data_IF_733024148054
#
_entry.id   IF_733024148054
#
_cell.length_a   1.000
_cell.length_b   1.000
_cell.length_c   1.000
_cell.angle_alpha   90.00
_cell.angle_beta   90.00
_cell.angle_gamma   90.00
#
_symmetry.space_group_name_H-M   'P 1'
#
loop_
_entity.id
_entity.type
_entity.pdbx_description
1 polymer ?
#
# COMPACT_ATOMS: atom_id res chain seq x y z
N UNK A 1 -15.78 -9.94 9.71
CA UNK A 1 -16.74 -9.29 9.24
C UNK A 1 -18.03 -9.88 9.91
N UNK A 2 -18.05 -10.95 9.36
CA UNK A 2 -19.43 -11.30 9.47
C UNK A 2 -19.26 -12.35 11.03
N UNK A 3 -18.62 -12.51 11.59
CA UNK A 3 -18.58 -12.77 12.80
C UNK A 3 -18.91 -11.61 14.18
N UNK A 4 -18.60 -10.50 13.71
CA UNK A 4 -18.38 -9.58 14.49
C UNK A 4 -19.91 -8.61 14.27
N UNK A 5 -20.83 -8.93 13.28
CA UNK A 5 -21.60 -8.28 12.91
C UNK A 5 -23.19 -9.32 12.43
N UNK A 6 -22.84 -10.56 12.42
CA UNK A 6 -23.80 -11.63 12.70
C UNK A 6 -24.27 -12.04 10.84
N UNK A 7 -24.13 -10.61 10.25
CA UNK A 7 -24.57 -11.06 8.62
C UNK A 7 -23.26 -10.43 7.92
N UNK A 8 -23.54 -10.91 6.68
CA UNK A 8 -22.43 -10.45 5.41
C UNK A 8 -22.94 -8.71 4.72
N UNK A 9 -23.78 -8.92 4.90
CA UNK A 9 -24.36 -7.09 4.35
C UNK A 9 -25.75 -6.55 5.40
N UNK A 10 -25.73 -5.25 5.16
CA UNK A 10 -26.77 -4.35 6.31
C UNK A 10 -26.89 -3.32 5.53
N UNK A 11 -28.45 -3.45 5.71
CA UNK A 11 -29.02 -2.20 4.60
C UNK A 11 -29.11 -1.26 6.02
N UNK A 12 -28.55 0.19 5.93
CA UNK A 12 -28.73 1.45 6.36
C UNK A 12 -29.38 2.60 6.02
N UNK A 13 -30.64 2.93 6.99
CA UNK A 13 -31.30 4.41 6.21
C UNK A 13 -30.82 5.06 6.51
N UNK A 14 -29.91 6.26 6.12
CA UNK A 14 -28.77 7.56 6.19
C UNK A 14 -29.49 8.54 6.20
N UNK A 15 -29.29 10.00 7.04
CA UNK A 15 -29.57 11.60 6.28
C UNK A 15 -29.03 11.46 5.00
N UNK A 16 -29.51 12.33 4.49
CA UNK A 16 -29.45 12.95 3.17
C UNK A 16 -27.47 14.23 3.42
N UNK A 17 -26.32 13.71 2.68
CA UNK A 17 -25.31 14.30 3.15
C UNK A 17 -24.12 13.60 3.92
N UNK A 18 -24.79 12.26 4.32
CA UNK A 18 -23.68 11.45 5.35
C UNK A 18 -22.92 11.08 4.76
N UNK A 19 -21.62 11.68 5.29
CA UNK A 19 -20.23 10.96 5.39
C UNK A 19 -19.97 9.93 5.66
N UNK A 20 -18.87 9.09 4.47
CA UNK A 20 -18.46 8.09 4.78
C UNK A 20 -18.07 7.55 6.14
N UNK A 21 -17.56 8.37 6.76
CA UNK A 21 -16.58 8.85 8.61
C UNK A 21 -17.89 8.49 9.48
N UNK A 22 -19.16 9.62 9.38
CA UNK A 22 -19.90 9.84 10.03
C UNK A 22 -20.83 7.95 10.34
N UNK A 23 -21.07 7.49 8.69
CA UNK A 23 -21.52 6.24 8.87
C UNK A 23 -20.56 5.55 9.54
N UNK A 24 -18.82 5.43 9.36
CA UNK A 24 -18.40 4.41 10.51
C UNK A 24 -18.88 4.42 11.71
N UNK A 25 -18.83 5.90 11.89
CA UNK A 25 -18.95 6.39 13.60
C UNK A 25 -20.52 5.69 14.30
N UNK A 26 -21.32 5.75 13.38
CA UNK A 26 -22.83 4.87 13.35
C UNK A 26 -22.52 3.78 13.61
N UNK A 27 -21.94 3.12 12.93
CA UNK A 27 -21.88 1.79 12.52
C UNK A 27 -20.49 1.31 14.06
N UNK A 28 -19.46 1.82 14.20
CA UNK A 28 -19.26 1.45 15.56
C UNK A 28 -19.43 1.58 16.80
N UNK A 29 -20.65 2.78 17.22
CA UNK A 29 -21.46 2.83 18.09
C UNK A 29 -22.73 1.88 18.23
N UNK A 30 -23.28 1.31 17.11
CA UNK A 30 -24.06 0.45 16.94
C UNK A 30 -23.48 -1.45 17.38
N UNK A 31 -21.99 -1.54 17.09
CA UNK A 31 -20.80 -2.21 17.23
C UNK A 31 -20.19 -2.42 17.96
N UNK A 32 -20.19 -2.43 19.14
CA UNK A 32 -18.82 -1.82 20.37
C UNK A 32 -17.11 -2.43 19.68
N UNK A 33 -17.36 -3.65 19.33
CA UNK A 33 -16.34 -4.50 18.49
C UNK A 33 -15.65 -4.46 17.66
N UNK A 34 -16.60 -3.70 16.74
CA UNK A 34 -16.00 -2.82 15.42
C UNK A 34 -15.92 -1.33 16.01
N UNK A 35 -15.94 -0.51 17.01
CA UNK A 35 -15.52 0.27 17.48
C UNK A 35 -14.08 0.61 17.74
N UNK A 36 -13.75 -0.93 18.49
CA UNK A 36 -12.19 -0.98 18.78
C UNK A 36 -11.27 -0.78 17.64
N UNK A 37 -12.10 -1.41 16.64
CA UNK A 37 -11.12 -1.15 14.86
C UNK A 37 -11.66 -0.53 14.19
N UNK A 38 -12.30 0.88 14.40
CA UNK A 38 -12.39 1.77 13.52
C UNK A 38 -11.59 2.41 13.29
N UNK A 39 -10.71 2.96 13.77
CA UNK A 39 -9.39 3.92 13.49
C UNK A 39 -8.38 3.00 12.74
N UNK A 40 -8.82 1.73 12.44
CA UNK A 40 -7.91 0.86 11.49
C UNK A 40 -8.56 0.17 10.23
N UNK A 41 -9.85 0.70 10.47
CA UNK A 41 -10.52 0.53 8.77
C UNK A 41 -10.80 1.26 7.52
N UNK A 42 -10.31 0.45 7.01
CA UNK A 42 -10.34 1.19 5.51
C UNK A 42 -11.56 1.37 4.77
N UNK A 43 -12.18 2.49 4.63
CA UNK A 43 -13.86 2.43 3.39
C UNK A 43 -13.33 2.41 2.07
N UNK A 44 -14.27 1.52 1.74
CA UNK A 44 -14.54 1.58 0.02
C UNK A 44 -16.07 1.36 -0.74
N UNK A 45 -16.10 2.79 -1.38
CA UNK A 45 -17.62 2.80 -1.97
C UNK A 45 -17.89 2.58 -2.83
N UNK A 46 -19.05 1.85 -3.52
CA UNK A 46 -18.73 1.08 -5.27
C UNK A 46 -17.61 0.35 -5.77
N UNK A 47 -16.87 0.06 -4.45
CA UNK A 47 -15.35 -0.65 -4.98
C UNK A 47 -14.42 0.01 -5.18
N UNK A 48 -14.24 1.18 -4.59
CA UNK A 48 -12.83 2.01 -4.96
C UNK A 48 -13.20 2.63 -3.54
N UNK A 49 -11.41 2.56 -2.85
CA UNK A 49 -11.21 3.12 -1.82
C UNK A 49 -11.65 4.28 -1.37
N UNK A 50 -12.01 4.83 -0.41
CA UNK A 50 -13.35 6.67 -0.07
C UNK A 50 -12.15 6.92 0.77
N UNK A 51 -12.22 8.34 1.11
CA UNK A 51 -11.73 9.18 2.15
C UNK A 51 -13.07 9.11 3.03
N UNK A 52 -12.74 9.20 4.06
CA UNK A 52 -14.19 9.72 5.50
C UNK A 52 -14.67 10.67 4.76
N UNK A 53 -14.26 11.82 3.94
CA UNK A 53 -15.11 13.15 3.72
C UNK A 53 -15.86 13.03 2.75
N UNK A 54 -16.32 11.41 1.90
CA UNK A 54 -16.81 11.29 0.70
C UNK A 54 -18.02 10.92 1.51
N UNK A 55 -19.07 11.85 0.73
CA UNK A 55 -20.67 12.34 0.58
C UNK A 55 -21.80 10.63 -0.01
N UNK A 56 -22.53 10.09 0.74
CA UNK A 56 -22.80 8.92 0.49
C UNK A 56 -24.08 9.32 -0.31
N UNK A 57 -23.91 8.55 -1.12
CA UNK A 57 -25.32 8.39 -2.25
C UNK A 57 -26.23 7.08 -2.08
N UNK A 58 -27.86 7.60 -2.39
CA UNK A 58 -28.74 6.22 -2.31
C UNK A 58 -28.41 4.97 -3.00
N UNK A 59 -28.02 3.64 -2.58
CA UNK A 59 -27.87 2.73 -3.29
C UNK A 59 -26.00 2.52 -2.91
N UNK A 60 -25.78 3.35 -2.67
CA UNK A 60 -24.22 3.42 -2.66
C UNK A 60 -23.55 1.79 -1.48
N UNK A 61 -22.78 0.94 -2.30
CA UNK A 61 -21.83 -0.08 -1.58
C UNK A 61 -20.88 0.49 -0.75
N UNK A 62 -21.67 0.60 0.84
CA UNK A 62 -20.16 0.89 1.37
C UNK A 62 -19.03 -0.64 1.94
N UNK A 63 -18.27 -1.14 1.80
CA UNK A 63 -17.62 -1.67 2.48
C UNK A 63 -16.66 -1.36 3.68
N UNK A 64 -16.35 -1.89 4.55
CA UNK A 64 -15.86 -2.08 5.98
C UNK A 64 -14.63 -2.95 5.47
N UNK A 65 -13.07 -2.91 5.23
CA UNK A 65 -12.26 -3.21 4.75
C UNK A 65 -10.94 -3.47 6.19
N UNK A 66 -11.51 -4.35 7.11
CA UNK A 66 -10.46 -4.37 8.64
C UNK A 66 -9.14 -4.62 7.79
N UNK A 67 -7.99 -3.72 8.45
CA UNK A 67 -6.68 -4.51 8.56
C UNK A 67 -6.65 -5.55 8.69
N UNK A 68 -6.04 -6.74 7.62
CA UNK A 68 -6.01 -8.19 7.45
C UNK A 68 -4.98 -8.52 8.46
N UNK A 69 -6.18 -8.45 9.83
CA UNK A 69 -5.43 -9.48 11.36
C UNK A 69 -5.17 -10.55 11.05
N UNK A 70 -3.71 -11.20 10.60
CA UNK A 70 -3.83 -12.52 10.13
C UNK A 70 -3.17 -12.55 8.52
N UNK A 71 -3.08 -11.33 7.62
CA UNK A 71 -2.62 -11.38 6.22
C UNK A 71 -1.43 -11.59 6.14
N UNK A 72 -1.91 -12.06 4.84
CA UNK A 72 -0.40 -12.42 4.66
C UNK A 72 0.47 -11.28 3.78
N UNK A 73 1.81 -11.83 3.92
CA UNK A 73 2.85 -10.62 2.91
C UNK A 73 2.15 -9.58 1.77
N UNK A 74 2.12 -8.42 1.42
CA UNK A 74 1.59 -7.58 0.43
C UNK A 74 2.33 -7.71 -0.67
N UNK A 75 2.16 -7.99 -1.83
CA UNK A 75 3.21 -7.83 -3.00
C UNK A 75 2.24 -7.39 -3.96
N UNK A 76 2.43 -5.75 -4.72
CA UNK A 76 1.34 -5.43 -5.12
C UNK A 76 1.94 -4.49 -6.40
N UNK A 77 1.57 -4.40 -7.48
CA UNK A 77 1.49 -3.32 -8.44
C UNK A 77 0.19 -2.47 -8.62
N UNK A 78 0.36 -1.47 -8.59
CA UNK A 78 -0.84 -0.15 -8.97
C UNK A 78 -0.28 1.16 -9.31
N UNK A 79 -1.14 1.40 -10.28
CA UNK A 79 -1.28 2.61 -10.85
C UNK A 79 -1.76 3.98 -9.87
N UNK A 80 -2.72 3.89 -8.85
CA UNK A 80 -2.87 4.53 -7.89
C UNK A 80 -2.10 5.08 -6.73
N UNK A 81 -2.05 6.17 -6.29
CA UNK A 81 -1.08 6.64 -5.01
C UNK A 81 -0.60 5.84 -4.09
N UNK A 82 0.22 5.38 -3.80
CA UNK A 82 1.41 4.98 -2.43
C UNK A 82 1.45 5.95 -0.73
N UNK A 83 0.97 4.92 -0.49
CA UNK A 83 0.92 5.52 0.89
C UNK A 83 1.58 4.69 1.82
N UNK A 84 2.38 5.24 2.87
CA UNK A 84 2.98 4.26 3.74
C UNK A 84 1.90 3.87 5.13
N UNK A 85 0.99 4.86 5.62
CA UNK A 85 0.38 4.65 6.79
C UNK A 85 -0.72 3.45 6.89
N UNK A 86 -1.32 3.08 5.79
CA UNK A 86 -1.68 1.49 5.22
C UNK A 86 -1.11 0.35 5.57
N UNK A 87 0.24 0.69 4.90
CA UNK A 87 1.50 -0.38 4.70
C UNK A 87 1.71 -0.51 5.93
N UNK A 88 2.27 0.50 6.84
CA UNK A 88 2.76 0.16 8.19
C UNK A 88 2.04 -0.79 8.96
N UNK A 89 0.47 -0.04 8.91
CA UNK A 89 -0.81 -0.93 9.36
C UNK A 89 -1.01 -2.01 9.54
N UNK A 90 -0.56 -2.48 8.16
CA UNK A 90 -1.00 -3.95 7.55
C UNK A 90 0.14 -5.19 7.84
N UNK A 91 1.44 -4.44 8.20
CA UNK A 91 2.93 -5.14 8.45
C UNK A 91 2.70 -5.30 10.43
N UNK A 92 2.61 -4.54 10.83
CA UNK A 92 2.50 -4.25 12.40
C UNK A 92 1.83 -5.66 12.92
N UNK A 93 2.92 -6.07 14.01
CA UNK A 93 1.91 -7.32 14.74
C UNK A 93 2.60 -6.55 16.57
N UNK A 94 1.75 -7.35 17.36
CA UNK A 94 1.99 -7.39 18.85
C UNK A 94 3.57 -8.01 19.32
N UNK A 95 3.71 -8.68 18.03
CA UNK A 95 5.25 -9.33 18.14
C UNK A 95 6.54 -8.34 17.86
N UNK A 96 6.04 -7.83 17.05
CA UNK A 96 7.09 -6.69 16.59
C UNK A 96 7.53 -5.86 16.96
N UNK A 97 8.86 -5.53 17.32
CA UNK A 97 9.56 -4.18 18.10
C UNK A 97 9.88 -3.41 16.88
N UNK A 98 10.14 -3.61 15.71
CA UNK A 98 10.31 -2.29 14.78
C UNK A 98 9.63 -2.62 13.71
N UNK A 99 9.52 -1.87 12.41
CA UNK A 99 9.10 -1.74 11.34
C UNK A 99 9.79 -0.41 10.72
N UNK A 100 10.51 -1.52 9.79
CA UNK A 100 11.49 -0.31 8.84
C UNK A 100 10.52 -0.13 7.64
N UNK A 101 10.71 1.23 7.04
CA UNK A 101 10.08 1.55 5.92
C UNK A 101 11.02 2.08 4.73
N UNK A 102 11.40 1.83 3.42
CA UNK A 102 12.08 2.60 2.36
C UNK A 102 10.82 2.78 1.56
N UNK A 103 10.92 4.39 1.18
CA UNK A 103 9.57 5.56 0.45
C UNK A 103 10.60 5.95 -1.06
N UNK A 104 10.49 5.17 -2.01
CA UNK A 104 11.67 5.67 -3.44
C UNK A 104 10.27 6.94 -4.22
N UNK A 105 11.03 7.83 -4.05
CA UNK A 105 10.36 9.75 -4.77
C UNK A 105 10.72 10.01 -5.93
N UNK A 106 10.22 10.20 -6.55
CA UNK A 106 10.74 11.05 -8.00
C UNK A 106 11.56 12.25 -8.04
N UNK A 107 12.60 12.32 -7.92
CA UNK A 107 13.22 13.44 -7.82
C UNK A 107 13.41 14.18 -8.81
N UNK A 108 13.44 15.84 -8.71
CA UNK A 108 13.65 16.59 -9.92
C UNK A 108 14.71 16.48 -10.85
N UNK A 109 16.01 16.27 -10.10
CA UNK A 109 17.34 15.99 -11.06
C UNK A 109 17.64 14.92 -11.15
N UNK A 110 17.92 14.40 -12.12
CA UNK A 110 18.72 12.89 -11.93
C UNK A 110 19.80 12.68 -13.30
N UNK A 111 20.93 12.48 -13.00
CA UNK A 111 21.70 12.47 -14.10
C UNK A 111 22.34 13.94 -14.58
N UNK A 112 21.86 15.14 -13.48
CA UNK A 112 22.44 16.20 -14.32
C UNK A 112 21.63 16.84 -14.43
N UNK A 113 20.33 16.33 -15.26
CA UNK A 113 19.02 16.79 -15.93
C UNK A 113 18.17 17.16 -15.12
N UNK A 114 17.47 18.06 -15.65
CA UNK A 114 16.18 18.21 -14.94
C UNK A 114 14.85 17.54 -15.27
N UNK A 115 14.35 16.64 -14.75
CA UNK A 115 13.28 15.90 -14.76
C UNK A 115 11.69 16.51 -14.59
N UNK A 116 11.01 16.49 -15.81
CA UNK A 116 9.87 16.87 -15.69
C UNK A 116 8.54 15.96 -14.70
N UNK A 117 8.86 14.57 -15.31
CA UNK A 117 8.29 13.47 -14.84
C UNK A 117 9.03 12.10 -14.82
N UNK A 118 8.22 10.94 -14.35
CA UNK A 118 8.86 9.73 -14.55
C UNK A 118 7.66 8.91 -14.97
N UNK A 119 7.69 8.00 -15.73
CA UNK A 119 6.80 7.28 -16.13
C UNK A 119 7.08 5.61 -16.02
N UNK A 120 6.55 4.79 -15.46
CA UNK A 120 6.85 3.56 -14.93
C UNK A 120 5.94 2.58 -15.79
N UNK A 121 6.68 1.71 -16.41
CA UNK A 121 5.96 0.45 -16.63
C UNK A 121 6.14 -1.12 -16.22
N UNK A 122 5.11 -2.08 -16.40
CA UNK A 122 5.69 -3.31 -15.32
C UNK A 122 5.06 -4.51 -16.56
N UNK A 123 5.33 -5.36 -16.12
CA UNK A 123 4.74 -7.09 -16.88
C UNK A 123 3.87 -7.74 -15.07
N UNK A 124 2.80 -7.00 -14.48
CA UNK A 124 2.27 -7.13 -13.53
C UNK A 124 2.18 -8.16 -12.69
N UNK A 125 1.67 -9.51 -13.52
CA UNK A 125 1.99 -10.58 -13.08
C UNK A 125 3.35 -11.25 -12.80
N UNK A 126 4.16 -11.01 -13.45
CA UNK A 126 5.61 -11.42 -13.41
C UNK A 126 6.08 -10.70 -12.22
N UNK A 127 5.72 -9.00 -12.33
CA UNK A 127 6.48 -8.03 -11.01
C UNK A 127 5.94 -9.06 -9.76
N UNK A 128 5.06 -9.50 -9.26
CA UNK A 128 4.09 -9.47 -7.91
C UNK A 128 4.82 -11.09 -7.83
N UNK A 129 5.06 -11.88 -8.79
CA UNK A 129 5.93 -13.19 -8.64
C UNK A 129 7.13 -12.58 -8.26
N UNK A 130 8.17 -12.05 -8.68
CA UNK A 130 9.08 -11.74 -8.61
C UNK A 130 9.35 -10.89 -7.30
N UNK A 131 8.04 -10.26 -6.95
CA UNK A 131 8.55 -9.52 -5.24
C UNK A 131 8.16 -10.72 -4.13
N UNK A 132 7.05 -11.95 -4.56
CA UNK A 132 6.79 -12.62 -3.62
C UNK A 132 8.67 -14.17 -3.35
N UNK A 133 8.75 -13.79 -4.41
CA UNK A 133 10.63 -14.46 -3.91
C UNK A 133 11.45 -13.76 -3.40
N UNK A 134 11.22 -12.01 -4.07
CA UNK A 134 12.21 -11.43 -3.12
C UNK A 134 11.85 -11.90 -1.26
N UNK A 135 10.58 -11.75 -0.98
CA UNK A 135 10.04 -12.23 0.29
C UNK A 135 10.11 -12.99 1.28
N UNK A 136 10.53 -14.51 0.23
CA UNK A 136 10.96 -15.47 0.06
C UNK A 136 12.09 -15.82 0.95
N UNK A 137 13.16 -14.88 -0.11
CA UNK A 137 14.43 -14.58 0.28
C UNK A 137 14.88 -14.51 1.24
N UNK A 138 14.06 -13.18 1.62
CA UNK A 138 14.15 -12.32 3.26
C UNK A 138 13.64 -13.13 4.25
N UNK A 139 13.23 -14.28 4.16
CA UNK A 139 12.79 -14.69 5.39
C UNK A 139 13.38 -16.42 5.69
N UNK A 140 14.17 -16.73 4.37
CA UNK A 140 15.29 -17.31 4.66
C UNK A 140 16.49 -17.01 5.90
N UNK A 141 16.27 -15.61 5.45
CA UNK A 141 17.74 -14.64 5.93
C UNK A 141 17.85 -14.13 7.25
N UNK A 142 16.29 -13.83 7.25
CA UNK A 142 15.92 -13.14 8.62
C UNK A 142 14.89 -13.59 9.13
N UNK A 143 14.58 -13.11 10.34
CA UNK A 143 13.19 -13.51 11.37
C UNK A 143 12.65 -12.22 11.29
N UNK A 144 12.03 -12.41 9.87
CA UNK A 144 10.83 -11.03 9.63
C UNK A 144 9.09 -11.66 10.20
N UNK A 145 8.33 -10.51 10.85
CA UNK A 145 6.86 -10.86 10.62
C UNK A 145 6.34 -10.69 9.46
N UNK A 146 6.71 -9.58 8.78
CA UNK A 146 5.63 -9.49 7.70
C UNK A 146 6.02 -8.43 6.94
N UNK A 147 5.93 -8.62 5.24
CA UNK A 147 6.68 -7.64 4.04
C UNK A 147 5.49 -7.13 3.46
N UNK A 148 5.68 -6.00 3.17
CA UNK A 148 4.75 -5.78 2.17
C UNK A 148 5.43 -4.90 1.09
N UNK A 149 5.22 -5.10 -0.09
CA UNK A 149 6.40 -4.62 -1.37
C UNK A 149 5.23 -3.91 -1.94
N UNK A 150 5.08 -2.67 -2.58
CA UNK A 150 4.47 -1.76 -3.25
C UNK A 150 4.85 -1.27 -4.48
N UNK A 151 4.85 -1.20 -5.87
CA UNK A 151 5.20 -0.20 -6.98
C UNK A 151 4.14 0.26 -7.39
N UNK A 152 4.26 1.49 -7.79
CA UNK A 152 3.45 1.86 -8.78
C UNK A 152 4.06 2.18 -10.30
N UNK A 153 2.63 1.82 -11.32
CA UNK A 153 2.96 2.17 -12.34
C UNK A 153 2.26 3.36 -13.37
N UNK A 154 3.05 4.07 -13.98
CA UNK A 154 2.10 4.89 -15.13
C UNK A 154 2.92 6.50 -14.53
N UNK A 155 2.22 7.28 -14.81
CA UNK A 155 3.07 8.48 -14.89
C UNK A 155 3.36 8.90 -13.57
N UNK A 156 4.24 9.39 -13.16
CA UNK A 156 4.34 10.08 -11.54
C UNK A 156 4.87 11.52 -11.88
N UNK A 157 4.74 12.40 -11.13
CA UNK A 157 5.09 13.75 -10.90
C UNK A 157 5.92 13.77 -9.72
N UNK A 158 7.02 14.56 -9.62
CA UNK A 158 8.31 14.68 -9.06
C UNK A 158 7.57 15.32 -7.59
N UNK A 159 8.05 14.65 -6.66
CA UNK A 159 7.09 14.71 -5.08
C UNK A 159 6.83 13.20 -5.17
N UNK A 160 6.25 12.53 -6.20
CA UNK A 160 5.38 11.50 -5.72
C UNK A 160 5.79 9.64 -5.46
N UNK A 161 5.27 9.22 -4.41
CA UNK A 161 6.38 7.81 -4.41
C UNK A 161 5.58 6.40 -5.25
N UNK A 162 6.68 6.15 -6.43
CA UNK A 162 7.18 5.23 -6.87
C UNK A 162 6.84 3.91 -6.15
N UNK A 163 7.71 3.46 -4.88
CA UNK A 163 7.82 2.54 -4.44
C UNK A 163 7.58 2.15 -3.22
N UNK A 164 6.88 1.92 -2.11
CA UNK A 164 6.99 1.77 -0.46
C UNK A 164 7.50 0.08 -0.60
N UNK A 165 8.69 0.11 0.48
CA UNK A 165 8.71 -1.36 0.68
C UNK A 165 8.84 -1.18 2.68
N UNK A 166 7.72 -2.29 3.20
CA UNK A 166 7.72 -1.80 4.69
C UNK A 166 7.69 -3.58 5.60
N UNK A 167 8.43 -3.38 6.13
CA UNK A 167 8.73 -4.86 6.88
C UNK A 167 8.70 -4.85 8.02
N UNK A 168 8.10 -5.53 9.23
CA UNK A 168 7.96 -5.73 10.45
C UNK A 168 8.98 -6.85 10.81
N UNK A 169 9.91 -6.80 11.83
CA UNK A 169 10.21 -8.02 12.77
C UNK A 169 10.61 -7.63 14.21
N UNK A 170 10.84 -8.59 15.34
CA UNK A 170 10.98 -8.42 16.18
C UNK A 170 12.07 -7.79 17.24
N UNK A 171 12.96 -7.10 16.13
CA UNK A 171 13.95 -6.56 16.35
C UNK A 171 14.81 -5.19 15.01
N UNK A 172 15.27 -4.21 15.20
CA UNK A 172 15.21 -3.10 14.37
C UNK A 172 16.76 -3.63 13.22
N UNK A 173 17.36 -4.58 13.63
CA UNK A 173 18.27 -4.91 12.88
C UNK A 173 17.97 -5.57 11.82
N UNK A 174 16.97 -6.60 11.81
CA UNK A 174 16.63 -7.84 11.31
C UNK A 174 15.33 -6.61 9.98
N UNK A 175 14.85 -5.63 10.59
CA UNK A 175 13.93 -4.96 9.93
C UNK A 175 14.48 -4.10 8.95
N UNK A 176 15.78 -3.28 9.43
CA UNK A 176 16.35 -2.34 8.29
C UNK A 176 17.47 -3.26 7.61
N UNK A 177 17.80 -4.59 7.90
CA UNK A 177 18.27 -5.06 7.16
C UNK A 177 18.13 -5.65 5.60
N UNK A 178 16.62 -6.38 5.91
CA UNK A 178 15.74 -6.63 5.55
C UNK A 178 15.41 -5.82 4.16
N UNK A 179 14.88 -4.62 5.05
CA UNK A 179 14.30 -3.60 3.63
C UNK A 179 15.41 -3.15 2.72
N UNK A 180 16.41 -3.43 2.95
CA UNK A 180 17.30 -2.29 2.72
C UNK A 180 17.92 -3.87 1.51
N UNK A 181 18.09 -5.29 1.63
CA UNK A 181 17.83 -6.55 0.82
C UNK A 181 16.96 -6.00 -0.20
N UNK A 182 15.48 -5.80 0.19
CA UNK A 182 14.15 -5.81 -0.46
C UNK A 182 14.67 -4.91 -1.78
N UNK A 183 14.93 -3.55 -1.36
CA UNK A 183 14.86 -2.50 -2.32
C UNK A 183 15.97 -2.95 -3.66
N UNK A 184 17.10 -3.34 -2.92
CA UNK A 184 18.22 -3.81 -4.09
C UNK A 184 17.96 -4.91 -4.58
N UNK A 185 17.25 -6.12 -4.45
CA UNK A 185 16.70 -7.08 -5.17
C UNK A 185 15.00 -6.67 -5.72
N UNK A 186 14.54 -5.89 -5.37
CA UNK A 186 13.33 -5.12 -6.78
C UNK A 186 13.96 -4.85 -7.83
N UNK A 187 15.32 -3.92 -7.67
CA UNK A 187 15.64 -3.29 -8.50
C UNK A 187 16.30 -4.29 -9.49
N UNK A 188 17.06 -5.67 -9.25
CA UNK A 188 17.48 -6.42 -9.68
C UNK A 188 16.56 -7.18 -10.81
N UNK A 189 15.58 -7.56 -10.12
CA UNK A 189 14.88 -8.88 -9.94
C UNK A 189 13.21 -8.46 -10.85
N UNK A 190 12.76 -7.57 -10.49
CA UNK A 190 11.31 -7.51 -10.85
C UNK A 190 11.35 -6.56 -12.04
N UNK A 191 10.72 -6.77 -13.18
CA UNK A 191 10.53 -6.39 -14.13
C UNK A 191 9.53 -5.02 -14.04
N UNK A 192 10.33 -4.04 -14.05
CA UNK A 192 9.39 -2.58 -14.34
C UNK A 192 10.92 -2.07 -14.85
N UNK A 193 9.94 -1.25 -16.13
CA UNK A 193 10.95 -0.12 -16.68
C UNK A 193 10.52 1.65 -16.16
N UNK A 194 11.79 2.21 -16.57
CA UNK A 194 11.29 3.64 -15.86
C UNK A 194 11.96 4.38 -17.44
N UNK A 195 10.95 5.34 -17.48
CA UNK A 195 11.42 6.24 -18.32
C UNK A 195 11.10 7.55 -17.97
N UNK A 196 12.46 8.37 -18.12
CA UNK A 196 12.82 9.94 -17.47
C UNK A 196 12.22 10.34 -18.50
N UNK A 197 11.25 11.95 -18.43
CA UNK A 197 10.72 12.80 -18.99
C UNK A 197 11.29 13.94 -18.62
N UNK A 198 12.24 14.68 -19.49
CA UNK A 198 12.90 15.79 -19.31
C UNK A 198 11.81 16.75 -20.12
N UNK A 199 12.59 18.07 -20.12
CA UNK A 199 12.06 19.15 -20.85
C UNK A 199 12.53 19.22 -22.41
N UNK A 200 13.29 18.51 -22.72
CA UNK A 200 14.35 18.36 -24.19
C UNK A 200 13.95 16.96 -24.72
N UNK A 201 13.37 15.93 -24.15
CA UNK A 201 12.89 14.79 -24.58
C UNK A 201 12.72 13.70 -23.45
N UNK A 202 12.49 12.65 -24.04
CA UNK A 202 12.15 11.25 -22.96
C UNK A 202 13.39 10.33 -23.15
N UNK A 203 13.46 8.97 -21.98
CA UNK A 203 14.91 8.05 -22.17
C UNK A 203 14.14 6.61 -21.64
N UNK A 204 13.75 5.73 -21.98
CA UNK A 204 13.57 4.41 -21.63
C UNK A 204 15.36 4.35 -20.47
N UNK A 205 14.84 3.97 -19.60
CA UNK A 205 15.93 3.17 -18.93
C UNK A 205 15.80 1.60 -18.35
N UNK A 206 16.41 0.79 -18.96
CA UNK A 206 16.01 -0.59 -18.89
C UNK A 206 16.32 -0.61 -17.03
N UNK A 207 16.08 -1.97 -16.13
CA UNK A 207 16.28 -2.60 -15.36
C UNK A 207 17.54 -2.65 -14.28
N UNK A 208 18.58 -2.04 -15.04
CA UNK A 208 19.81 -2.03 -14.44
C UNK A 208 20.62 -1.14 -14.44
N UNK A 209 20.18 0.75 -14.33
CA UNK A 209 20.41 1.82 -14.31
C UNK A 209 20.36 2.28 -13.27
#
# INVERSE_FOLDING_TARGET
>A
MKDIIGQRELTLDLPEGTTAAELLERIARDHPRLGAMAPTLLLAVNREYAEGSRILADGDEVALIPPVSGGTDLYQITEGPVSLDPLVASVARNTSGAVATFLGIVREFARGRQVSSLEYDAYPEMATAKMRQIGEEIRKQWPVDRIAIVHRIGRLAIGEASVAIVISAPHRREALQACSYAIERVKEIVPIWKREVWTDGAVWIGMHA
#
